data_IF_253034147007
#
_entry.id   IF_253034147007
#
_cell.length_a   1.000
_cell.length_b   1.000
_cell.length_c   1.000
_cell.angle_alpha   90.00
_cell.angle_beta   90.00
_cell.angle_gamma   90.00
#
_symmetry.space_group_name_H-M   'P 1'
#
loop_
_entity.id
_entity.type
_entity.pdbx_description
1 polymer ?
#
# COMPACT_ATOMS: atom_id res chain seq x y z
N UNK A 1 -12.13 12.16 -5.17
CA UNK A 1 -10.71 13.07 -5.56
C UNK A 1 -9.24 11.83 -4.83
N UNK A 2 -9.82 10.90 -3.79
CA UNK A 2 -8.77 10.23 -3.53
C UNK A 2 -9.04 8.72 -3.62
N UNK A 3 -10.04 8.26 -3.20
CA UNK A 3 -10.92 6.99 -3.14
C UNK A 3 -12.12 6.86 -4.57
N UNK A 4 -12.73 8.00 -5.21
CA UNK A 4 -13.40 7.98 -6.11
C UNK A 4 -14.72 8.37 -5.68
N UNK A 5 -14.93 7.94 -4.78
CA UNK A 5 -16.73 7.89 -3.56
C UNK A 5 -16.61 7.61 -2.15
N UNK A 6 -17.66 7.70 -2.03
CA UNK A 6 -18.00 6.62 -0.41
C UNK A 6 -19.48 6.10 -0.63
N UNK A 7 -19.42 5.57 -1.52
CA UNK A 7 -20.67 4.56 -1.77
C UNK A 7 -19.65 3.10 -1.82
N UNK A 8 -20.45 1.98 -2.15
CA UNK A 8 -20.10 0.93 -2.91
C UNK A 8 -18.77 0.37 -3.26
N UNK A 9 -18.16 1.66 -4.42
CA UNK A 9 -17.50 1.42 -5.33
C UNK A 9 -15.89 2.31 -4.31
N UNK A 10 -16.25 2.96 -3.69
CA UNK A 10 -15.18 3.97 -2.62
C UNK A 10 -14.98 2.83 -1.76
N UNK A 11 -15.86 2.23 -0.76
CA UNK A 11 -15.72 1.08 0.00
C UNK A 11 -14.44 -0.01 -0.59
N UNK A 12 -15.00 -0.56 -1.64
CA UNK A 12 -13.88 -1.68 -2.40
C UNK A 12 -12.49 -0.78 -2.76
N UNK A 13 -12.53 0.31 -3.32
CA UNK A 13 -11.39 1.10 -3.73
C UNK A 13 -10.74 1.09 -2.44
N UNK A 14 -11.07 1.30 -1.51
CA UNK A 14 -10.03 0.71 0.02
C UNK A 14 -9.53 -0.46 0.03
N UNK A 15 -9.84 -1.41 -0.78
CA UNK A 15 -9.39 -2.62 -0.43
C UNK A 15 -8.35 -2.91 -1.56
N UNK A 16 -8.66 -2.50 -2.61
CA UNK A 16 -7.96 -1.96 -4.08
C UNK A 16 -6.37 -1.42 -3.64
N UNK A 17 -6.28 -0.90 -2.92
CA UNK A 17 -5.19 0.44 -3.03
C UNK A 17 -4.23 -0.67 -1.83
N UNK A 18 -4.49 -1.53 -0.69
CA UNK A 18 -3.94 -2.36 0.03
C UNK A 18 -3.47 -3.46 -0.70
N UNK A 19 -4.72 -4.17 -1.47
CA UNK A 19 -4.41 -5.32 -2.24
C UNK A 19 -3.03 -4.93 -3.20
N UNK A 20 -3.18 -4.02 -4.10
CA UNK A 20 -1.92 -3.85 -5.36
C UNK A 20 -0.95 -3.01 -4.45
N UNK A 21 -0.03 -2.77 -2.91
CA UNK A 21 0.67 -2.49 -2.70
C UNK A 21 0.83 -4.31 -2.63
N UNK A 22 0.36 -5.39 -2.28
CA UNK A 22 0.96 -6.48 -1.86
C UNK A 22 1.08 -7.11 -3.03
N UNK A 23 0.18 -6.89 -4.15
CA UNK A 23 0.23 -7.17 -5.51
C UNK A 23 1.72 -7.09 -6.71
N UNK A 24 2.30 -5.84 -6.06
CA UNK A 24 3.60 -4.92 -6.65
C UNK A 24 4.59 -5.99 -5.99
N UNK A 25 4.45 -6.19 -4.58
CA UNK A 25 5.64 -7.28 -4.49
C UNK A 25 5.49 -8.65 -4.71
N UNK A 26 4.65 -9.17 -5.22
CA UNK A 26 4.57 -10.35 -6.01
C UNK A 26 4.93 -10.55 -7.42
N UNK A 27 4.32 -9.12 -8.23
CA UNK A 27 4.70 -8.70 -9.43
C UNK A 27 6.10 -8.75 -9.77
N UNK A 28 6.69 -8.44 -8.50
CA UNK A 28 8.56 -7.36 -8.94
C UNK A 28 9.23 -9.14 -8.14
N UNK A 29 8.69 -10.32 -7.79
CA UNK A 29 9.15 -11.13 -7.28
C UNK A 29 9.55 -11.60 -6.11
N UNK A 30 9.56 -10.33 -5.28
CA UNK A 30 9.26 -10.35 -3.53
C UNK A 30 8.75 -10.77 -3.05
N UNK A 31 7.39 -11.33 -3.50
CA UNK A 31 6.56 -12.05 -2.61
C UNK A 31 6.10 -13.17 -3.55
N UNK A 32 5.86 -14.79 -2.94
CA UNK A 32 5.16 -15.45 -3.34
C UNK A 32 3.41 -15.83 -3.23
N UNK A 33 3.33 -15.01 -2.35
CA UNK A 33 2.17 -15.56 -1.43
C UNK A 33 0.90 -13.88 -1.01
N UNK A 34 -0.26 -14.11 -1.65
CA UNK A 34 -0.54 -13.08 -1.12
C UNK A 34 -2.13 -13.32 -0.65
N UNK A 35 -2.63 -12.89 0.50
CA UNK A 35 -3.41 -13.66 1.41
C UNK A 35 -4.75 -12.17 1.58
N UNK A 36 -5.73 -12.01 1.09
CA UNK A 36 -7.16 -10.97 1.12
C UNK A 36 -8.20 -11.80 2.25
N UNK A 37 -8.44 -11.53 3.36
CA UNK A 37 -9.08 -11.84 3.95
C UNK A 37 -10.59 -10.95 4.71
N UNK A 38 -11.82 -11.16 4.35
CA UNK A 38 -12.76 -10.88 5.32
C UNK A 38 -12.80 -11.54 6.52
N UNK A 39 -13.09 -10.37 7.32
CA UNK A 39 -12.63 -10.97 8.81
C UNK A 39 -14.71 -11.52 9.31
N UNK A 40 -14.84 -11.68 10.40
CA UNK A 40 -16.03 -12.21 11.03
C UNK A 40 -16.96 -10.65 11.15
N UNK A 41 -16.04 -9.73 11.49
CA UNK A 41 -16.68 -8.20 12.24
C UNK A 41 -16.73 -7.80 10.78
N UNK A 42 -16.42 -7.78 9.63
CA UNK A 42 -16.82 -7.26 8.47
C UNK A 42 -15.34 -6.19 8.15
N UNK A 43 -14.46 -6.31 8.76
CA UNK A 43 -13.06 -6.36 8.57
C UNK A 43 -12.54 -6.73 7.37
N UNK A 44 -11.29 -6.05 6.74
CA UNK A 44 -10.58 -6.75 5.76
C UNK A 44 -8.87 -6.60 6.17
N UNK A 45 -8.37 -8.17 6.16
CA UNK A 45 -7.06 -8.15 6.44
C UNK A 45 -6.45 -8.62 4.74
N UNK A 46 -5.57 -7.69 4.47
CA UNK A 46 -4.55 -8.46 3.38
C UNK A 46 -2.91 -8.52 3.82
N UNK A 47 -2.25 -9.26 3.31
CA UNK A 47 -1.09 -9.55 3.90
C UNK A 47 -0.01 -10.47 2.88
N UNK A 48 0.69 -10.47 2.70
CA UNK A 48 2.04 -10.96 2.12
C UNK A 48 3.17 -11.32 2.90
N UNK A 49 4.10 -11.98 1.90
CA UNK A 49 5.33 -12.49 2.49
C UNK A 49 6.09 -12.22 1.64
N UNK A 50 6.19 -10.48 1.10
CA UNK A 50 7.38 -9.47 0.51
C UNK A 50 8.31 -9.05 1.53
N UNK A 51 9.24 -8.41 0.95
CA UNK A 51 9.96 -7.67 1.74
C UNK A 51 9.56 -6.94 3.04
N UNK A 52 8.12 -6.67 2.98
CA UNK A 52 8.02 -5.71 4.13
C UNK A 52 8.02 -4.13 3.95
N UNK A 53 6.98 -3.45 4.64
CA UNK A 53 7.45 -1.92 4.90
C UNK A 53 8.89 -1.54 5.71
N UNK A 54 9.49 -0.88 5.27
CA UNK A 54 10.83 -0.27 6.07
C UNK A 54 10.17 -0.01 7.20
N UNK A 55 10.88 -0.35 8.33
CA UNK A 55 10.13 0.32 10.33
C UNK A 55 11.28 0.86 10.49
N UNK A 56 12.98 1.26 9.88
CA UNK A 56 13.83 1.85 10.19
C UNK A 56 13.45 3.74 9.97
N UNK A 57 13.87 4.33 11.05
CA UNK A 57 13.74 6.02 11.14
C UNK A 57 14.79 6.41 9.68
N UNK A 58 14.02 7.08 8.66
CA UNK A 58 14.30 7.92 7.86
C UNK A 58 14.93 9.35 8.78
N UNK A 59 16.60 9.54 8.63
CA UNK A 59 17.23 10.73 9.21
C UNK A 59 16.79 11.77 8.63
N UNK A 60 16.37 11.99 7.45
CA UNK A 60 15.83 13.27 7.45
C UNK A 60 14.16 13.42 7.88
N UNK A 61 13.80 12.65 7.92
CA UNK A 61 11.75 12.70 8.37
C UNK A 61 11.43 12.98 9.81
N UNK A 62 12.73 12.10 10.62
CA UNK A 62 12.81 11.56 11.80
C UNK A 62 11.01 10.83 12.49
N UNK A 63 11.04 9.71 11.78
CA UNK A 63 9.89 9.19 10.87
C UNK A 63 10.33 8.00 10.56
N UNK A 64 9.60 6.89 10.81
CA UNK A 64 10.23 5.52 9.66
C UNK A 64 9.33 5.65 8.72
N UNK A 65 9.76 5.07 7.59
CA UNK A 65 9.20 4.95 6.32
C UNK A 65 7.42 4.24 6.63
N UNK A 66 7.06 3.46 7.11
CA UNK A 66 6.02 2.81 7.68
C UNK A 66 5.14 3.93 8.13
N UNK A 67 5.70 5.08 9.10
CA UNK A 67 4.71 5.68 9.72
C UNK A 67 4.66 6.99 8.63
N UNK A 68 5.49 7.56 7.66
CA UNK A 68 5.78 8.24 6.55
C UNK A 68 5.14 7.70 5.47
N UNK A 69 4.19 6.88 5.06
CA UNK A 69 3.80 5.72 4.05
C UNK A 69 2.32 6.31 4.23
N UNK A 70 2.24 6.10 5.94
CA UNK A 70 0.74 6.16 6.53
C UNK A 70 0.22 7.50 6.90
N UNK A 71 0.87 8.29 6.72
CA UNK A 71 0.43 9.63 7.28
C UNK A 71 0.86 10.94 6.38
N UNK A 72 1.44 11.02 5.50
CA UNK A 72 1.99 11.43 4.31
C UNK A 72 1.82 11.29 2.79
N UNK A 73 0.54 12.28 2.48
CA UNK A 73 0.55 12.36 0.61
C UNK A 73 1.96 12.79 -0.12
N UNK A 74 1.89 11.95 -1.12
CA UNK A 74 2.70 11.74 -1.96
C UNK A 74 4.05 11.15 -1.65
N UNK A 75 4.11 9.99 -0.50
CA UNK A 75 5.45 9.57 -0.08
C UNK A 75 5.00 7.76 -0.14
N UNK A 76 6.38 7.15 -0.06
CA UNK A 76 6.13 5.89 -1.27
C UNK A 76 7.69 5.74 -1.74
N UNK A 77 8.30 4.48 -2.26
CA UNK A 77 9.34 4.17 -2.33
C UNK A 77 9.21 3.53 -4.24
N UNK A 78 8.12 4.01 -4.23
CA UNK A 78 7.88 3.18 -6.10
C UNK A 78 7.82 4.27 -6.77
N UNK A 79 8.10 5.53 -6.75
CA UNK A 79 8.70 6.62 -7.90
C UNK A 79 9.90 6.51 -8.06
N UNK A 80 11.00 5.34 -7.39
CA UNK A 80 12.20 4.93 -8.22
C UNK A 80 11.90 3.47 -8.97
N UNK A 81 11.42 4.02 -10.18
CA UNK A 81 11.59 2.84 -11.51
C UNK A 81 12.49 1.34 -11.45
N UNK A 82 13.86 1.53 -10.26
CA UNK A 82 14.64 0.68 -9.95
C UNK A 82 13.89 -0.44 -8.98
N UNK A 83 12.98 0.07 -8.27
CA UNK A 83 13.40 -0.81 -7.22
C UNK A 83 11.61 -1.42 -7.52
N UNK A 84 10.61 -0.95 -8.47
CA UNK A 84 9.63 -1.39 -8.86
C UNK A 84 9.25 -1.57 -10.48
N UNK A 85 9.86 -2.34 -11.36
CA UNK A 85 10.23 -2.42 -12.70
C UNK A 85 9.35 -2.52 -13.38
N UNK A 86 8.25 -3.51 -13.10
CA UNK A 86 6.99 -4.01 -13.94
C UNK A 86 5.91 -3.21 -13.17
N UNK A 87 5.30 -2.83 -14.22
CA UNK A 87 3.43 -2.21 -14.26
C UNK A 87 2.71 -1.80 -12.33
N UNK A 88 3.26 -0.91 -11.76
CA UNK A 88 3.01 -0.75 -10.49
C UNK A 88 1.78 -0.29 -10.82
N UNK A 89 0.51 -0.29 -9.76
CA UNK A 89 -0.93 0.18 -9.51
C UNK A 89 -0.37 1.31 -8.88
N UNK A 90 0.09 1.33 -8.02
CA UNK A 90 0.54 2.18 -6.62
C UNK A 90 1.34 3.57 -7.26
N UNK A 91 1.07 4.43 -8.24
CA UNK A 91 2.31 5.57 -8.29
C UNK A 91 1.71 6.91 -7.99
N UNK A 92 0.92 7.32 -7.00
CA UNK A 92 1.08 8.50 -6.79
C UNK A 92 1.18 8.51 -5.08
N UNK A 93 1.39 7.18 -4.84
CA UNK A 93 2.25 7.30 -3.54
C UNK A 93 0.77 8.37 -2.25
N UNK A 94 -0.41 8.06 -2.59
CA UNK A 94 -1.37 7.96 -1.35
C UNK A 94 -2.39 7.39 -1.43
N UNK A 95 -2.41 5.89 -1.84
CA UNK A 95 -3.23 4.75 -1.95
C UNK A 95 -3.69 4.60 -0.22
N UNK A 96 -2.22 4.08 0.50
CA UNK A 96 -2.26 3.44 1.60
C UNK A 96 -2.88 4.86 2.75
N UNK A 97 -2.12 5.98 2.56
CA UNK A 97 -2.86 7.28 3.62
C UNK A 97 -3.69 7.54 3.29
N UNK A 98 -4.58 7.58 2.06
CA UNK A 98 -5.82 7.36 1.75
C UNK A 98 -7.00 6.56 2.89
N UNK A 99 -5.84 4.92 2.71
CA UNK A 99 -7.09 4.20 3.69
C UNK A 99 -6.57 4.10 4.76
N UNK A 100 -6.14 4.70 5.42
CA UNK A 100 -5.91 5.26 6.75
C UNK A 100 -6.33 6.32 7.60
N UNK A 101 -7.18 7.13 6.67
CA UNK A 101 -7.74 8.47 7.28
C UNK A 101 -9.07 7.98 6.83
#
# INVERSE_FOLDING_TARGET
MYIGGTDLVGLHHLVWEVSDNVLDEYSNGYATTANIQINGDGSISVSDDGRGIPVKEMKDKGKSALEVVFTEIHAGGKFDRKAYAVGTGGLHGVGITAVNA
#
